data_IF_116274293408
#
_entry.id   IF_116274293408
#
_cell.length_a   1.000
_cell.length_b   1.000
_cell.length_c   1.000
_cell.angle_alpha   90.00
_cell.angle_beta   90.00
_cell.angle_gamma   90.00
#
_symmetry.space_group_name_H-M   'P 1'
#
loop_
_entity.id
_entity.type
_entity.pdbx_description
1 polymer ?
#
# COMPACT_ATOMS: atom_id res chain seq x y z
N UNK A 1 2.98 -15.78 1.85
CA UNK A 1 2.12 -14.91 2.59
C UNK A 1 0.49 -14.93 1.83
N UNK A 2 -0.66 -14.21 2.82
CA UNK A 2 -2.15 -14.27 1.76
C UNK A 2 -2.63 -13.56 1.26
N UNK A 3 -3.11 -13.41 0.20
CA UNK A 3 -3.99 -12.46 -0.26
C UNK A 3 -5.27 -12.54 0.61
N UNK A 4 -5.83 -11.72 1.37
CA UNK A 4 -7.31 -11.92 1.90
C UNK A 4 -8.14 -11.13 1.53
N UNK A 5 -8.00 -10.52 0.70
CA UNK A 5 -8.71 -9.53 -0.49
C UNK A 5 -7.93 -8.05 -0.92
N UNK A 6 -8.92 -8.67 -2.47
CA UNK A 6 -8.68 -8.00 -3.06
C UNK A 6 -9.22 -6.73 -3.75
N UNK A 7 -9.05 -5.48 -3.49
CA UNK A 7 -9.79 -4.21 -3.75
C UNK A 7 -9.58 -3.74 -5.08
N UNK A 8 -10.60 -3.62 -6.30
CA UNK A 8 -10.34 -3.47 -7.33
C UNK A 8 -11.21 -2.17 -7.95
N UNK A 9 -10.77 -1.25 -8.84
CA UNK A 9 -11.47 -0.84 -10.08
C UNK A 9 -12.15 -1.50 -10.74
N UNK A 10 -11.83 -2.81 -11.66
CA UNK A 10 -12.45 -3.86 -12.22
C UNK A 10 -11.83 -5.11 -11.44
N UNK A 11 -13.07 -5.25 -11.05
CA UNK A 11 -13.55 -6.78 -10.39
C UNK A 11 -13.43 -8.29 -10.89
N UNK A 12 -13.24 -7.89 -12.69
CA UNK A 12 -13.52 -8.93 -13.12
C UNK A 12 -11.87 -9.39 -12.95
N UNK A 13 -10.72 -8.64 -12.88
CA UNK A 13 -9.38 -9.31 -12.46
C UNK A 13 -9.70 -9.69 -11.01
N UNK A 14 -9.98 -10.91 -11.27
CA UNK A 14 -10.04 -11.63 -9.81
C UNK A 14 -9.19 -12.53 -9.66
N UNK A 15 -7.43 -11.72 -9.59
CA UNK A 15 -6.43 -13.28 -9.57
C UNK A 15 -6.06 -14.31 -8.38
N UNK A 16 -6.96 -13.46 -7.30
CA UNK A 16 -6.96 -14.93 -5.83
C UNK A 16 -8.42 -15.34 -5.65
N UNK A 17 -9.31 -14.85 -6.37
CA UNK A 17 -10.30 -15.02 -6.12
C UNK A 17 -11.17 -14.90 -5.31
N UNK A 18 -10.60 -13.63 -4.25
CA UNK A 18 -11.28 -13.08 -3.48
C UNK A 18 -11.22 -11.25 -3.94
N UNK A 19 -11.28 -10.86 -5.21
CA UNK A 19 -11.32 -8.90 -5.45
C UNK A 19 -12.82 -8.94 -5.40
N UNK A 20 -13.18 -7.55 -5.06
CA UNK A 20 -14.72 -6.61 -4.71
C UNK A 20 -13.91 -5.51 -5.70
N UNK A 21 -15.32 -5.27 -5.74
CA UNK A 21 -15.54 -4.05 -6.48
C UNK A 21 -15.02 -3.02 -5.81
N UNK A 22 -13.89 -1.69 -6.01
CA UNK A 22 -13.91 -0.55 -5.21
C UNK A 22 -13.83 0.72 -6.11
N UNK A 23 -14.19 1.82 -5.91
CA UNK A 23 -14.03 2.82 -6.24
C UNK A 23 -12.85 3.40 -5.64
N UNK A 24 -11.84 3.90 -6.60
CA UNK A 24 -9.69 3.85 -5.58
C UNK A 24 -10.04 5.31 -6.33
N UNK A 25 -9.24 6.07 -5.83
CA UNK A 25 -8.92 7.26 -6.10
C UNK A 25 -7.08 7.28 -5.20
N UNK A 26 -6.33 8.02 -6.00
CA UNK A 26 -4.95 8.61 -5.74
C UNK A 26 -4.86 9.80 -6.12
N UNK A 27 -3.92 10.61 -5.48
CA UNK A 27 -3.54 11.92 -5.41
C UNK A 27 -2.17 11.86 -5.25
N UNK A 28 -1.11 12.22 -5.91
CA UNK A 28 0.48 12.15 -5.56
C UNK A 28 0.92 13.28 -5.99
N UNK A 29 1.30 14.43 -5.47
CA UNK A 29 2.57 15.28 -5.57
C UNK A 29 4.32 15.08 -5.03
N UNK A 30 4.74 15.66 -5.82
CA UNK A 30 6.37 15.21 -5.56
C UNK A 30 7.26 16.51 -5.67
N UNK A 31 8.15 17.24 -4.94
CA UNK A 31 8.06 18.55 -5.32
C UNK A 31 10.16 18.66 -5.09
N UNK A 32 11.01 18.89 -5.81
CA UNK A 32 12.06 19.01 -5.42
C UNK A 32 12.76 20.37 -6.08
N UNK A 33 13.63 20.47 -5.48
CA UNK A 33 14.67 21.87 -5.48
C UNK A 33 15.79 21.43 -5.74
N UNK A 34 16.24 21.85 -7.36
CA UNK A 34 18.34 21.39 -7.69
C UNK A 34 17.80 19.78 -7.51
N UNK A 35 19.24 20.14 -6.92
CA UNK A 35 19.12 18.28 -6.40
C UNK A 35 19.22 17.49 -5.52
N UNK A 36 17.91 18.01 -4.59
CA UNK A 36 17.55 17.70 -3.07
C UNK A 36 16.69 16.74 -3.15
N UNK A 37 16.67 15.81 -2.76
CA UNK A 37 15.45 14.43 -2.92
C UNK A 37 14.57 15.52 -2.62
N UNK A 38 12.99 14.60 -3.61
CA UNK A 38 11.53 14.78 -4.11
C UNK A 38 11.60 14.15 -2.27
N UNK A 39 10.25 16.11 -1.78
CA UNK A 39 9.39 15.60 -0.45
C UNK A 39 7.86 15.54 -1.30
N UNK A 40 6.96 14.70 -0.80
CA UNK A 40 5.70 14.45 -1.41
C UNK A 40 4.74 14.27 -0.33
N UNK A 41 3.74 14.34 -1.24
CA UNK A 41 2.02 13.97 -0.27
C UNK A 41 1.45 12.47 -1.12
N UNK A 42 0.73 12.03 -0.45
CA UNK A 42 -0.46 11.00 -0.68
C UNK A 42 -1.68 10.82 -0.10
N UNK A 43 -2.42 11.01 -1.26
CA UNK A 43 -4.00 11.22 -0.77
C UNK A 43 -4.39 9.70 -1.67
N UNK A 44 -4.80 8.48 -0.80
CA UNK A 44 -5.49 7.86 -0.96
C UNK A 44 -6.96 7.80 -0.75
N UNK A 45 -8.33 7.26 -0.63
CA UNK A 45 -9.74 6.91 -1.03
C UNK A 45 -10.02 5.65 -1.70
N UNK A 46 -10.51 4.71 -1.09
CA UNK A 46 -11.18 3.17 -1.53
C UNK A 46 -12.67 3.04 -0.81
N UNK A 47 -13.46 3.26 -1.94
CA UNK A 47 -15.20 2.95 -1.51
C UNK A 47 -15.15 1.99 -1.71
N UNK A 48 -15.66 1.21 -1.00
CA UNK A 48 -16.05 -0.80 -1.28
C UNK A 48 -17.51 -0.25 -1.86
N UNK A 49 -18.19 -1.46 -2.34
CA UNK A 49 -19.65 -1.19 -2.75
C UNK A 49 -20.43 -1.44 -1.69
N UNK A 50 -20.30 -1.91 -0.01
CA UNK A 50 -20.99 -2.02 0.65
C UNK A 50 -20.83 -0.58 1.44
N UNK A 51 -20.68 0.33 0.71
CA UNK A 51 -20.72 1.47 1.75
C UNK A 51 -19.74 2.17 2.69
N UNK A 52 -18.69 0.96 2.74
CA UNK A 52 -16.82 1.47 3.67
C UNK A 52 -16.20 1.88 3.15
N UNK A 53 -15.02 2.83 3.61
CA UNK A 53 -14.00 4.11 2.78
C UNK A 53 -12.86 3.46 3.37
N UNK A 54 -11.73 3.33 3.04
CA UNK A 54 -10.88 3.39 3.61
C UNK A 54 -9.86 5.03 3.17
N UNK A 55 -9.57 5.78 3.87
CA UNK A 55 -8.64 6.62 3.57
C UNK A 55 -7.08 7.31 4.25
N UNK A 56 -6.35 7.39 3.41
CA UNK A 56 -5.11 7.81 4.13
C UNK A 56 -4.56 9.06 3.30
N UNK A 57 -3.89 9.65 4.32
CA UNK A 57 -2.99 10.92 3.85
C UNK A 57 -2.38 11.09 4.46
N UNK A 58 -0.89 11.42 3.30
CA UNK A 58 0.82 11.69 4.27
C UNK A 58 1.16 12.50 3.72
N UNK A 59 1.87 13.82 4.07
CA UNK A 59 3.05 14.46 3.22
C UNK A 59 4.50 14.28 4.30
N UNK A 60 5.42 13.95 3.65
CA UNK A 60 6.58 13.92 4.00
C UNK A 60 7.99 14.73 2.95
N UNK A 61 9.34 14.82 3.94
CA UNK A 61 10.22 15.49 3.74
C UNK A 61 10.99 13.96 2.64
N UNK A 62 11.50 14.17 1.73
CA UNK A 62 12.08 13.42 0.89
C UNK A 62 13.83 12.79 1.47
N UNK A 63 14.19 11.53 1.08
CA UNK A 63 15.27 10.99 1.05
C UNK A 63 15.67 10.15 -0.18
N UNK A 64 16.62 9.97 -0.19
CA UNK A 64 17.33 8.96 -1.62
C UNK A 64 16.49 7.72 -1.17
N UNK A 65 15.80 7.57 -2.29
CA UNK A 65 15.03 6.14 -2.11
C UNK A 65 16.23 4.90 -2.17
N UNK A 66 16.32 3.94 -1.71
CA UNK A 66 16.88 2.63 -1.87
C UNK A 66 16.10 1.86 -2.79
N UNK A 67 17.02 1.54 -3.75
CA UNK A 67 17.02 0.05 -4.97
C UNK A 67 16.71 -1.11 -4.00
N UNK A 68 15.76 -2.29 -4.51
CA UNK A 68 15.39 -3.57 -3.85
C UNK A 68 15.13 -4.18 -5.55
N UNK A 69 15.50 -5.53 -4.99
CA UNK A 69 14.81 -6.60 -5.98
C UNK A 69 14.01 -7.57 -4.64
N UNK A 70 13.30 -8.26 -5.55
CA UNK A 70 12.68 -9.18 -4.75
C UNK A 70 11.63 -10.57 -5.45
N UNK A 71 11.53 -11.41 -4.49
CA UNK A 71 11.03 -12.38 -4.90
C UNK A 71 9.73 -13.24 -3.98
N UNK A 72 8.52 -13.01 -4.25
CA UNK A 72 7.31 -13.13 -3.46
C UNK A 72 6.54 -14.22 -3.68
N UNK A 73 5.79 -15.44 -3.13
CA UNK A 73 4.71 -15.85 -3.16
C UNK A 73 3.86 -15.76 -2.46
N UNK A 74 2.71 -15.68 -3.39
CA UNK A 74 1.53 -15.42 -2.65
C UNK A 74 0.34 -15.73 -3.25
N UNK A 75 -0.59 -16.39 -1.78
CA UNK A 75 -1.50 -17.25 -1.94
C UNK A 75 -2.57 -17.07 -1.81
N UNK A 76 -3.68 -17.12 -2.52
CA UNK A 76 -5.07 -17.47 -2.38
C UNK A 76 -5.37 -17.55 -0.96
N UNK A 77 -6.45 -16.75 -0.08
CA UNK A 77 -7.19 -17.39 1.07
C UNK A 77 -8.50 -18.39 1.05
N UNK A 78 -8.91 -18.36 -0.56
CA UNK A 78 -9.93 -18.97 -0.89
C UNK A 78 -10.15 -20.13 -1.39
N UNK A 79 -8.51 -20.28 -2.33
CA UNK A 79 -7.78 -21.77 -2.62
C UNK A 79 -6.73 -21.66 -2.01
N UNK A 80 -6.29 -21.88 -1.13
CA UNK A 80 -4.68 -22.31 -0.27
C UNK A 80 -3.79 -22.48 -1.37
N UNK A 81 -3.88 -23.55 -2.49
CA UNK A 81 -3.41 -24.28 -3.29
C UNK A 81 -2.68 -23.30 -4.63
N UNK A 82 -3.75 -22.31 -4.69
CA UNK A 82 -3.25 -21.28 -5.78
C UNK A 82 -2.37 -20.24 -5.10
N UNK A 83 -1.58 -20.04 -6.10
CA UNK A 83 -0.64 -19.01 -5.83
C UNK A 83 -0.22 -17.99 -7.13
N UNK A 84 0.02 -16.81 -6.76
CA UNK A 84 1.10 -15.73 -7.70
C UNK A 84 2.82 -15.76 -7.59
N UNK A 85 3.58 -16.16 -8.42
CA UNK A 85 5.03 -15.50 -7.68
C UNK A 85 5.33 -14.42 -8.61
N UNK A 86 5.48 -13.46 -7.48
CA UNK A 86 5.83 -11.77 -8.33
C UNK A 86 7.22 -11.40 -7.96
N UNK A 87 8.16 -11.63 -9.28
CA UNK A 87 9.50 -10.89 -9.23
C UNK A 87 8.92 -9.16 -9.07
N UNK A 88 9.78 -8.81 -8.54
CA UNK A 88 9.83 -7.17 -8.13
C UNK A 88 10.96 -6.25 -8.54
N UNK A 89 11.09 -5.27 -8.82
CA UNK A 89 12.23 -4.02 -8.58
C UNK A 89 11.43 -3.03 -8.10
N UNK A 90 12.01 -2.32 -7.18
CA UNK A 90 11.47 -1.13 -6.60
C UNK A 90 12.51 -0.31 -6.22
N UNK A 91 12.36 0.74 -5.71
CA UNK A 91 12.52 1.77 -4.93
C UNK A 91 11.95 2.30 -3.86
N UNK A 92 12.54 2.22 -2.61
CA UNK A 92 11.86 2.03 -1.29
C UNK A 92 12.62 3.23 -0.64
N UNK A 93 12.03 3.84 0.15
CA UNK A 93 11.78 5.10 0.89
C UNK A 93 11.07 5.12 2.44
N UNK A 94 12.17 4.69 3.68
CA UNK A 94 11.80 4.52 4.90
C UNK A 94 11.53 6.23 5.86
N UNK A 95 10.36 6.32 5.37
CA UNK A 95 9.58 8.21 5.90
C UNK A 95 9.38 7.94 7.32
N UNK A 96 9.28 6.63 7.89
CA UNK A 96 8.68 6.96 9.15
C UNK A 96 9.44 4.85 9.70
N UNK A 97 9.91 4.75 10.67
CA UNK A 97 10.03 3.93 11.79
C UNK A 97 10.25 3.84 13.02
N UNK A 98 9.33 3.49 14.17
CA UNK A 98 9.38 3.42 15.70
C UNK A 98 10.38 3.14 15.85
N UNK A 99 11.00 1.69 15.68
CA UNK A 99 12.01 0.69 15.54
C UNK A 99 13.47 1.19 15.56
N UNK A 100 14.12 1.77 14.07
CA UNK A 100 14.49 2.44 13.33
C UNK A 100 14.77 4.37 13.72
N UNK A 101 14.24 4.73 15.08
CA UNK A 101 13.71 6.29 15.43
C UNK A 101 14.05 6.92 14.13
N UNK A 102 13.01 6.53 12.64
CA UNK A 102 13.43 7.81 11.65
C UNK A 102 11.74 8.39 12.22
N UNK A 103 11.37 9.42 11.55
CA UNK A 103 10.35 10.02 11.32
C UNK A 103 10.20 11.11 10.49
N UNK A 104 9.79 11.09 9.11
CA UNK A 104 10.11 12.30 8.12
C UNK A 104 8.80 12.47 7.53
N UNK A 105 7.72 12.40 8.59
CA UNK A 105 6.15 12.71 8.00
C UNK A 105 5.84 14.18 8.88
N UNK A 106 5.32 14.73 8.00
CA UNK A 106 4.72 16.25 8.31
C UNK A 106 4.03 16.13 8.82
N UNK A 107 2.85 15.09 7.98
CA UNK A 107 1.47 15.12 8.28
C UNK A 107 1.06 13.95 8.03
N UNK A 108 0.00 12.48 8.74
CA UNK A 108 -0.24 11.53 8.12
C UNK A 108 -1.76 11.52 9.52
N UNK A 109 -2.56 10.52 8.40
CA UNK A 109 -3.84 10.00 9.09
C UNK A 109 -4.12 8.97 7.80
N UNK A 110 -4.76 8.02 8.88
CA UNK A 110 -5.24 6.73 8.31
C UNK A 110 -6.50 6.47 8.79
N UNK A 111 -7.47 6.30 8.51
CA UNK A 111 -8.90 5.93 8.86
C UNK A 111 -10.10 4.98 8.42
N UNK A 112 -10.83 3.77 8.85
CA UNK A 112 -11.08 2.90 7.97
C UNK A 112 -12.28 2.88 8.50
N UNK A 113 -13.68 2.92 7.45
CA UNK A 113 -15.35 2.66 7.79
C UNK A 113 -15.33 0.88 7.27
N UNK A 114 -14.39 0.20 6.83
CA UNK A 114 -14.95 -0.69 6.11
C UNK A 114 -15.58 -2.33 7.02
N UNK A 115 -16.20 -2.35 7.15
CA UNK A 115 -16.43 -3.76 8.24
C UNK A 115 -15.82 -4.80 9.00
N UNK A 116 -14.98 -5.34 7.28
CA UNK A 116 -14.63 -6.54 7.37
C UNK A 116 -12.59 -6.16 7.89
N UNK A 117 -12.30 -4.84 8.18
CA UNK A 117 -11.37 -4.69 8.66
C UNK A 117 -11.54 -3.79 10.47
N UNK A 118 -13.00 -3.72 11.02
CA UNK A 118 -12.88 -2.78 11.94
C UNK A 118 -12.20 -3.93 13.20
N UNK A 119 -12.44 -5.04 13.14
CA UNK A 119 -11.41 -5.82 14.44
C UNK A 119 -10.40 -5.48 14.49
N UNK A 120 -9.59 -5.48 13.30
CA UNK A 120 -7.84 -5.00 12.89
C UNK A 120 -7.56 -3.42 13.34
N UNK A 121 -8.89 -2.44 13.38
CA UNK A 121 -8.57 -0.60 13.49
C UNK A 121 -9.73 -0.59 14.42
N UNK A 122 -9.59 -0.94 15.74
CA UNK A 122 -11.16 -0.80 16.90
C UNK A 122 -10.15 0.43 17.73
N UNK A 123 -9.17 1.02 17.25
CA UNK A 123 -8.32 2.54 18.22
C UNK A 123 -6.97 1.61 19.21
N UNK A 124 -7.17 0.17 19.07
CA UNK A 124 -5.71 -0.25 19.86
C UNK A 124 -4.91 -0.42 18.56
N UNK A 125 -5.11 -0.14 17.55
CA UNK A 125 -3.58 -0.18 16.70
C UNK A 125 -2.40 0.99 17.04
N UNK A 126 -1.49 0.94 16.50
CA UNK A 126 -0.24 2.11 16.00
C UNK A 126 0.52 1.90 14.99
N UNK A 127 0.09 2.62 14.73
CA UNK A 127 1.40 3.34 12.69
C UNK A 127 2.67 2.94 13.52
N UNK A 128 3.16 2.15 13.00
CA UNK A 128 4.89 1.41 13.49
C UNK A 128 5.72 2.08 12.68
N UNK A 129 5.17 2.24 11.40
CA UNK A 129 6.31 2.90 10.05
C UNK A 129 5.07 2.71 8.98
N UNK A 130 5.78 3.96 7.99
CA UNK A 130 5.65 4.45 6.37
C UNK A 130 6.91 3.82 5.58
N UNK A 131 6.30 3.00 4.54
CA UNK A 131 6.93 3.06 3.40
C UNK A 131 6.55 3.57 2.13
N UNK A 132 7.27 4.72 1.76
CA UNK A 132 7.09 5.19 0.28
C UNK A 132 7.36 4.28 -0.49
N UNK A 133 7.38 3.73 -1.65
CA UNK A 133 7.82 3.44 -3.18
C UNK A 133 7.16 4.11 -4.45
N UNK A 134 7.73 5.19 -4.77
CA UNK A 134 7.75 5.60 -5.57
C UNK A 134 8.04 5.44 -7.07
N UNK A 135 8.35 4.08 -7.26
CA UNK A 135 8.72 3.34 -8.52
C UNK A 135 8.58 1.64 -8.38
N UNK A 136 7.65 0.67 -8.83
CA UNK A 136 7.55 -0.56 -8.82
C UNK A 136 7.20 -0.94 -9.60
N UNK A 137 8.22 -1.72 -10.32
CA UNK A 137 8.01 -2.52 -11.39
C UNK A 137 7.53 -4.31 -10.78
N UNK A 138 6.62 -5.01 -11.69
CA UNK A 138 6.75 -6.23 -11.18
C UNK A 138 6.10 -7.48 -12.58
N UNK A 139 6.73 -8.75 -12.69
CA UNK A 139 6.49 -9.42 -13.40
C UNK A 139 5.47 -10.28 -12.38
N UNK A 140 5.10 -10.98 -13.08
CA UNK A 140 3.22 -12.06 -12.75
C UNK A 140 3.38 -13.42 -13.14
N UNK A 141 4.09 -14.48 -12.43
CA UNK A 141 3.92 -15.46 -13.00
C UNK A 141 2.33 -16.32 -12.06
N UNK A 142 2.37 -17.82 -12.90
CA UNK A 142 1.68 -18.82 -12.08
C UNK A 142 2.37 -19.85 -12.13
N UNK A 143 2.04 -20.55 -10.53
CA UNK A 143 2.71 -21.59 -10.61
C UNK A 143 3.58 -22.29 -11.39
#
# INVERSE_FOLDING_TARGET
>A
MYATRVYATDSSLNPYKNSVSAMISRTSELSAEGNAAASGSEEWTVKTSDGGTLSFRMKYIGNTPSYGESESFIYSNVEPDFYRIYRQKHLTELVKSVSAKVDRTTEHAFSTTIPEMASMFDGSEELIGILNVPIYWRQTYLP
#
